data_IF_403000049039
#
_entry.id   IF_403000049039
#
_cell.length_a   1.000
_cell.length_b   1.000
_cell.length_c   1.000
_cell.angle_alpha   90.00
_cell.angle_beta   90.00
_cell.angle_gamma   90.00
#
_symmetry.space_group_name_H-M   'P 1'
#
loop_
_entity.id
_entity.type
_entity.pdbx_description
1 polymer ?
#
# COMPACT_ATOMS: atom_id res chain seq x y z
N UNK A 1 -42.62 4.86 -11.15
CA UNK A 1 -41.56 5.09 -10.00
C UNK A 1 -39.93 3.63 -10.88
N UNK A 2 -39.24 3.86 -11.58
CA UNK A 2 -38.85 2.72 -12.11
C UNK A 2 -37.58 2.57 -11.47
N UNK A 3 -37.45 1.31 -10.85
CA UNK A 3 -36.46 1.02 -10.00
C UNK A 3 -34.91 1.04 -10.87
N UNK A 4 -34.11 1.72 -11.07
CA UNK A 4 -32.38 1.90 -11.52
C UNK A 4 -31.81 1.36 -10.79
N UNK A 5 -31.09 0.35 -11.43
CA UNK A 5 -29.91 -0.02 -10.46
C UNK A 5 -28.92 1.03 -10.19
N UNK A 6 -28.46 0.67 -8.64
CA UNK A 6 -27.37 1.33 -8.21
C UNK A 6 -25.68 1.91 -8.69
N UNK A 7 -25.73 1.44 -10.34
CA UNK A 7 -25.07 0.93 -11.17
C UNK A 7 -24.93 1.53 -12.62
N UNK A 8 -25.84 2.70 -12.73
CA UNK A 8 -25.87 3.50 -13.42
C UNK A 8 -26.32 4.90 -13.31
N UNK A 9 -25.78 6.35 -14.27
CA UNK A 9 -25.57 7.55 -14.54
C UNK A 9 -26.55 7.60 -15.53
N UNK A 10 -27.47 8.81 -15.49
CA UNK A 10 -27.90 9.16 -17.03
C UNK A 10 -27.52 10.63 -16.79
N UNK A 11 -27.06 10.75 -18.13
CA UNK A 11 -26.27 12.04 -18.73
C UNK A 11 -27.45 12.94 -18.59
N UNK A 12 -27.09 14.48 -19.30
CA UNK A 12 -28.06 15.39 -19.76
C UNK A 12 -28.76 15.09 -20.78
N UNK A 13 -28.45 13.91 -21.98
CA UNK A 13 -29.59 14.09 -22.69
C UNK A 13 -30.15 12.71 -22.42
N UNK A 14 -30.51 12.38 -21.50
CA UNK A 14 -30.98 10.99 -20.80
C UNK A 14 -30.69 9.86 -21.19
N UNK A 15 -29.24 9.78 -21.90
CA UNK A 15 -28.43 7.96 -21.53
C UNK A 15 -28.33 7.69 -20.57
N UNK A 16 -28.60 6.48 -20.62
CA UNK A 16 -28.49 5.32 -19.12
C UNK A 16 -26.95 4.95 -19.57
N UNK A 17 -25.55 5.15 -18.90
CA UNK A 17 -24.62 5.15 -19.08
C UNK A 17 -24.48 4.16 -17.91
N UNK A 18 -23.34 2.81 -17.99
CA UNK A 18 -22.42 2.67 -16.69
C UNK A 18 -21.83 3.40 -15.82
N UNK A 19 -22.25 3.39 -14.91
CA UNK A 19 -21.45 4.59 -13.41
C UNK A 19 -20.02 3.50 -13.91
N UNK A 20 -18.98 4.14 -14.52
CA UNK A 20 -17.54 3.91 -14.54
C UNK A 20 -17.56 3.44 -12.55
N UNK A 21 -17.94 2.57 -12.13
CA UNK A 21 -17.06 2.39 -10.96
C UNK A 21 -14.97 2.00 -11.44
N UNK A 22 -15.04 2.12 -10.72
CA UNK A 22 -13.19 1.15 -10.64
C UNK A 22 -13.62 -0.47 -11.12
N UNK A 23 -13.56 -0.80 -11.81
CA UNK A 23 -13.46 -2.23 -11.78
C UNK A 23 -13.16 -3.03 -10.63
N UNK A 24 -13.64 -4.10 -10.15
CA UNK A 24 -13.67 -4.89 -9.11
C UNK A 24 -11.87 -5.56 -9.11
N UNK A 25 -11.28 -4.84 -7.94
CA UNK A 25 -9.96 -5.30 -8.34
C UNK A 25 -8.66 -4.02 -9.09
N UNK A 26 -9.38 -2.97 -9.02
CA UNK A 26 -8.45 -2.16 -10.16
C UNK A 26 -7.19 -1.88 -9.15
N UNK A 27 -7.39 -1.63 -8.06
CA UNK A 27 -6.59 -1.11 -6.80
C UNK A 27 -5.46 -2.62 -6.12
N UNK A 28 -5.99 -3.62 -6.81
CA UNK A 28 -5.78 -4.62 -6.25
C UNK A 28 -3.61 -4.61 -7.02
N UNK A 29 -3.70 -4.82 -8.05
CA UNK A 29 -2.61 -5.11 -9.04
C UNK A 29 -1.40 -3.96 -8.17
N UNK A 30 -1.62 -3.04 -7.78
CA UNK A 30 -0.50 -1.69 -7.56
C UNK A 30 -0.55 -2.09 -5.76
N UNK A 31 -1.86 -2.13 -4.98
CA UNK A 31 -1.81 -2.68 -3.74
C UNK A 31 -0.13 -3.60 -3.23
N UNK A 32 -0.52 -4.70 -4.63
CA UNK A 32 0.89 -6.00 -4.24
C UNK A 32 1.53 -5.37 -4.87
N UNK A 33 2.07 -5.05 -5.60
CA UNK A 33 3.19 -4.45 -6.11
C UNK A 33 3.76 -3.66 -4.99
N UNK A 34 2.96 -2.81 -4.10
CA UNK A 34 3.62 -1.66 -3.68
C UNK A 34 4.14 -2.93 -2.13
N UNK A 35 3.36 -3.67 -1.94
CA UNK A 35 2.91 -4.50 -1.03
C UNK A 35 4.49 -5.32 -0.84
N UNK A 36 4.60 -5.82 -1.83
CA UNK A 36 6.25 -6.23 -2.64
C UNK A 36 7.36 -5.96 -2.89
N UNK A 37 7.13 -4.58 -3.14
CA UNK A 37 8.31 -3.44 -3.32
C UNK A 37 8.75 -2.79 -1.93
N UNK A 38 8.09 -3.10 -1.04
CA UNK A 38 8.31 -2.56 0.15
C UNK A 38 8.27 -3.18 1.33
N UNK A 39 7.64 -4.73 1.56
CA UNK A 39 6.95 -5.27 2.39
C UNK A 39 6.15 -4.30 3.50
N UNK A 40 6.05 -3.40 3.35
CA UNK A 40 5.09 -2.79 4.36
C UNK A 40 4.00 -3.38 4.87
N UNK A 41 3.42 -3.68 6.04
CA UNK A 41 2.24 -3.26 6.43
C UNK A 41 0.91 -3.20 5.57
N UNK A 42 -0.42 -3.94 5.29
CA UNK A 42 -1.11 -3.64 3.79
C UNK A 42 -2.21 -2.44 4.91
N UNK A 43 -2.29 -2.06 6.27
CA UNK A 43 -2.81 -1.03 6.85
C UNK A 43 -1.90 0.17 7.11
N UNK A 44 -0.97 0.62 6.44
CA UNK A 44 0.01 0.92 6.91
C UNK A 44 0.34 1.59 4.73
N UNK A 45 0.28 0.79 3.97
CA UNK A 45 -0.18 0.81 2.86
C UNK A 45 -1.05 1.64 2.32
N UNK A 46 -2.32 1.11 2.96
CA UNK A 46 -3.43 1.85 2.56
C UNK A 46 -4.04 3.24 3.27
N UNK A 47 -3.33 3.69 4.14
CA UNK A 47 -2.94 4.71 4.70
C UNK A 47 -2.25 5.89 4.38
N UNK A 48 -1.32 5.45 3.49
CA UNK A 48 -0.48 6.64 2.29
C UNK A 48 -1.43 7.06 1.61
N UNK A 49 -0.46 8.69 1.67
CA UNK A 49 -1.24 10.23 0.67
C UNK A 49 -0.61 10.41 0.13
N UNK A 50 -0.18 11.04 -1.10
CA UNK A 50 0.66 11.27 -2.01
C UNK A 50 1.79 12.08 -1.47
N UNK A 51 1.63 13.02 -0.55
CA UNK A 51 2.65 13.76 0.24
C UNK A 51 3.66 12.83 0.88
N UNK A 52 3.47 11.55 1.06
CA UNK A 52 4.09 10.93 1.59
C UNK A 52 4.85 9.85 0.50
N UNK A 53 5.05 10.37 -0.54
CA UNK A 53 5.54 9.54 -1.84
C UNK A 53 6.74 10.67 -2.83
N UNK A 54 7.70 10.29 -2.41
CA UNK A 54 8.44 11.15 -3.55
C UNK A 54 9.23 10.25 -4.94
N UNK A 55 8.39 10.34 -6.05
CA UNK A 55 8.59 9.75 -7.37
C UNK A 55 9.70 10.39 -8.14
N UNK A 56 9.76 11.95 -7.43
CA UNK A 56 10.68 12.52 -8.93
C UNK A 56 12.51 13.05 -8.08
N UNK A 57 12.62 12.77 -6.62
CA UNK A 57 14.27 12.45 -6.50
C UNK A 57 14.97 11.37 -6.99
N UNK A 58 15.88 11.69 -7.40
CA UNK A 58 17.14 10.97 -7.86
C UNK A 58 17.13 9.32 -7.24
N UNK A 59 16.41 9.05 -5.70
CA UNK A 59 16.50 8.07 -5.10
C UNK A 59 14.77 8.21 -4.90
N UNK A 60 14.09 7.31 -5.47
CA UNK A 60 12.64 7.60 -5.16
C UNK A 60 11.90 6.91 -3.42
N UNK A 61 11.43 7.33 -2.56
CA UNK A 61 10.67 7.11 -1.49
C UNK A 61 9.46 7.12 -1.20
N UNK A 62 8.93 6.03 -0.46
CA UNK A 62 7.90 6.39 0.16
C UNK A 62 7.92 6.28 1.94
N UNK A 63 7.29 7.24 2.24
CA UNK A 63 7.31 7.38 4.01
C UNK A 63 6.03 6.40 4.54
N UNK A 64 5.79 5.40 5.63
CA UNK A 64 4.70 4.92 6.50
C UNK A 64 4.88 5.82 7.90
N UNK A 65 3.77 6.52 7.64
CA UNK A 65 3.67 7.25 9.56
C UNK A 65 2.36 6.72 9.93
N UNK A 66 1.27 6.02 9.37
CA UNK A 66 0.01 6.27 10.06
C UNK A 66 -0.38 4.95 9.23
N UNK A 67 -1.39 3.95 10.18
CA UNK A 67 -2.16 2.93 9.93
C UNK A 67 -3.67 2.92 9.96
N UNK A 68 -3.84 2.40 8.45
CA UNK A 68 -5.39 1.80 8.83
C UNK A 68 -6.12 0.91 9.68
N UNK A 69 -6.72 1.54 10.50
CA UNK A 69 -7.52 0.54 11.26
C UNK A 69 -8.81 0.20 11.06
N UNK A 70 -8.97 -1.28 11.10
CA UNK A 70 -10.50 -1.85 10.78
C UNK A 70 -10.45 -2.20 12.28
N UNK A 71 -11.69 -1.61 12.51
CA UNK A 71 -12.58 -1.89 13.98
C UNK A 71 -13.02 -3.32 14.28
N UNK A 72 -12.71 -3.31 15.68
CA UNK A 72 -13.42 -5.02 15.67
C UNK A 72 -14.60 -4.71 16.54
N UNK A 73 -15.09 -4.10 17.04
CA UNK A 73 -16.70 -3.64 17.57
C UNK A 73 -17.33 -2.72 16.61
N UNK A 74 -18.52 -3.49 17.14
CA UNK A 74 -19.88 -3.35 15.93
C UNK A 74 -19.89 -1.78 15.92
N UNK A 75 -20.58 -0.95 14.93
CA UNK A 75 -20.48 0.37 14.63
C UNK A 75 -19.46 1.30 14.49
N UNK A 76 -18.50 1.08 14.95
CA UNK A 76 -17.13 1.18 14.44
C UNK A 76 -16.74 1.26 13.19
N UNK A 77 -16.15 2.71 12.63
CA UNK A 77 -15.80 2.41 10.66
C UNK A 77 -13.86 2.73 10.77
N UNK A 78 -13.83 2.26 9.56
CA UNK A 78 -12.23 2.55 9.19
C UNK A 78 -11.87 4.01 9.17
N UNK A 79 -10.76 4.05 10.13
CA UNK A 79 -10.26 4.98 10.46
C UNK A 79 -8.86 5.07 10.15
N UNK A 80 -7.74 6.65 9.47
CA UNK A 80 -6.62 6.52 9.94
C UNK A 80 -5.99 7.05 11.61
N UNK A 81 -5.45 6.11 12.04
CA UNK A 81 -4.25 6.56 13.52
C UNK A 81 -2.66 7.45 12.35
N UNK A 82 -2.84 8.42 12.99
CA UNK A 82 -1.45 9.20 12.60
C UNK A 82 -0.44 8.38 13.57
N UNK A 83 -0.07 7.13 13.27
CA UNK A 83 0.96 6.65 13.59
C UNK A 83 1.21 5.31 13.83
N UNK A 84 2.31 4.55 13.28
CA UNK A 84 2.63 2.79 13.03
C UNK A 84 2.28 2.20 14.15
N UNK A 85 1.61 0.98 14.14
CA UNK A 85 1.53 -0.08 14.87
C UNK A 85 2.51 0.03 16.32
N UNK A 86 2.18 -0.03 17.35
CA UNK A 86 2.48 -0.01 18.92
C UNK A 86 3.61 1.49 18.47
N UNK A 87 2.89 2.54 18.32
CA UNK A 87 4.00 3.84 18.25
C UNK A 87 4.88 3.72 17.58
N UNK A 88 5.71 2.89 16.59
CA UNK A 88 6.99 2.99 16.25
C UNK A 88 7.17 4.41 15.57
N UNK A 89 8.43 4.72 14.98
CA UNK A 89 8.89 5.93 14.10
C UNK A 89 8.19 5.89 12.84
N UNK A 90 7.93 6.88 12.26
CA UNK A 90 7.84 6.56 10.52
C UNK A 90 8.97 6.26 10.03
N UNK A 91 8.90 4.94 8.91
CA UNK A 91 9.92 4.44 8.21
C UNK A 91 9.38 5.02 6.56
N UNK A 92 10.50 5.54 6.15
CA UNK A 92 10.78 5.67 4.71
C UNK A 92 11.55 4.50 4.20
N UNK A 93 11.17 4.13 3.11
CA UNK A 93 11.79 3.19 2.23
C UNK A 93 12.24 3.93 0.71
N UNK A 94 13.30 3.28 0.55
CA UNK A 94 13.55 3.00 -1.50
C UNK A 94 12.84 2.30 -2.41
N UNK A 95 11.86 2.91 -3.37
CA UNK A 95 11.20 2.14 -4.76
C UNK A 95 12.13 1.88 -5.37
N UNK A 96 11.51 0.26 -5.24
CA UNK A 96 12.43 -0.34 -6.90
C UNK A 96 11.72 0.50 -7.97
N UNK A 97 12.66 0.25 -9.30
CA UNK A 97 11.85 1.05 -10.51
C UNK A 97 10.58 0.31 -10.92
N UNK A 98 10.05 -0.91 -10.57
CA UNK A 98 8.74 -1.34 -11.30
C UNK A 98 7.38 -0.81 -10.06
N UNK A 99 7.88 -0.52 -8.81
CA UNK A 99 7.01 0.75 -7.64
C UNK A 99 7.05 1.86 -8.06
N UNK A 100 8.00 2.93 -8.63
CA UNK A 100 8.00 4.02 -8.73
C UNK A 100 7.30 3.80 -10.59
N UNK A 101 7.01 2.83 -11.32
CA UNK A 101 6.40 3.05 -12.75
C UNK A 101 4.70 2.78 -12.18
N UNK A 102 4.24 1.57 -11.12
CA UNK A 102 2.83 1.64 -10.93
C UNK A 102 2.79 2.91 -10.20
N UNK A 103 3.37 3.28 -9.19
CA UNK A 103 2.57 4.79 -8.91
C UNK A 103 2.73 5.97 -9.77
N UNK A 104 3.70 6.06 -10.84
CA UNK A 104 3.32 7.20 -11.66
C UNK A 104 1.96 6.88 -12.41
N UNK A 105 1.71 5.27 -12.94
CA UNK A 105 0.64 5.10 -13.78
C UNK A 105 -0.37 5.18 -12.83
N UNK A 106 -0.41 5.08 -11.38
CA UNK A 106 -1.70 5.09 -10.87
C UNK A 106 -2.06 6.79 -10.47
N UNK A 107 -0.72 7.81 -10.48
CA UNK A 107 -0.94 9.58 -10.25
C UNK A 107 -2.37 9.43 -11.77
N UNK A 108 -1.28 8.92 -12.69
CA UNK A 108 -2.27 9.24 -14.24
C UNK A 108 -3.50 8.68 -14.19
N UNK A 109 -3.86 8.11 -13.62
CA UNK A 109 -5.23 7.60 -13.47
C UNK A 109 -6.23 8.42 -12.86
N UNK A 110 -7.05 8.66 -13.37
CA UNK A 110 -8.86 9.63 -12.54
C UNK A 110 -9.29 8.64 -11.25
N UNK A 111 -9.13 9.65 -10.17
CA UNK A 111 -9.73 9.21 -9.06
C UNK A 111 -10.36 10.16 -8.49
N UNK A 112 -11.52 9.53 -7.49
CA UNK A 112 -12.52 10.02 -7.01
C UNK A 112 -11.38 11.39 -6.20
N UNK A 113 -12.41 12.19 -5.84
CA UNK A 113 -11.86 13.69 -4.65
C UNK A 113 -11.65 12.60 -3.32
N UNK A 114 -10.74 13.14 -3.05
CA UNK A 114 -10.56 12.60 -1.16
C UNK A 114 -10.41 13.77 -0.75
N UNK A 115 -10.15 14.27 0.65
CA UNK A 115 -10.17 15.57 1.22
C UNK A 115 -8.27 15.45 1.60
N UNK A 116 -8.85 14.01 1.98
CA UNK A 116 -7.24 13.31 2.57
C UNK A 116 -6.01 12.76 1.41
N UNK A 117 -6.29 13.71 0.10
CA UNK A 117 -4.90 13.38 -0.42
C UNK A 117 -4.33 11.51 -0.20
N UNK A 118 -5.44 10.62 -0.21
CA UNK A 118 -4.69 9.11 -0.55
C UNK A 118 -5.15 8.67 -1.44
N UNK A 119 -3.23 8.07 -1.64
CA UNK A 119 -2.75 7.31 -2.84
C UNK A 119 -3.97 6.34 -3.20
N UNK A 120 -4.82 5.45 -2.31
CA UNK A 120 -5.53 4.42 -2.65
C UNK A 120 -7.21 5.16 -2.08
N UNK A 121 -8.06 5.50 -3.23
CA UNK A 121 -9.50 5.61 -3.13
C UNK A 121 -10.63 4.86 -3.18
N UNK A 122 -11.72 4.73 -2.59
CA UNK A 122 -12.63 4.14 -3.35
C UNK A 122 -13.39 5.05 -4.32
N UNK A 123 -14.41 3.80 -5.08
CA UNK A 123 -15.26 4.83 -6.05
C UNK A 123 -16.27 5.68 -5.31
N UNK A 124 -16.36 6.15 -3.77
CA UNK A 124 -16.95 6.94 -3.35
C UNK A 124 -16.09 7.67 -2.42
N UNK A 125 -14.65 7.92 -2.95
CA UNK A 125 -13.71 9.00 -2.38
C UNK A 125 -12.94 8.50 -1.43
N UNK A 126 -13.70 7.30 -0.57
CA UNK A 126 -13.20 6.99 0.88
C UNK A 126 -12.30 5.77 1.06
N UNK A 127 -11.63 5.91 2.42
CA UNK A 127 -10.16 5.03 2.35
C UNK A 127 -10.64 3.29 2.23
N UNK A 128 -9.38 2.91 1.12
CA UNK A 128 -9.52 1.57 0.66
C UNK A 128 -9.66 0.50 1.81
N UNK A 129 -10.54 0.12 2.81
CA UNK A 129 -10.26 -1.30 3.70
C UNK A 129 -9.48 -2.33 3.53
N UNK A 130 -8.47 -2.64 4.60
CA UNK A 130 -8.10 -3.76 4.11
C UNK A 130 -8.97 -5.33 3.48
N UNK A 131 -9.83 -5.26 4.41
CA UNK A 131 -11.08 -6.26 4.07
C UNK A 131 -11.68 -6.47 2.67
N UNK A 132 -11.32 -4.90 1.91
CA UNK A 132 -12.15 -5.22 0.68
C UNK A 132 -10.82 -5.60 -0.17
N UNK A 133 -9.60 -5.45 0.34
CA UNK A 133 -8.38 -5.96 -0.63
C UNK A 133 -8.31 -7.26 -0.77
N UNK A 134 -8.33 -7.82 0.91
CA UNK A 134 -8.43 -9.67 1.04
C UNK A 134 -9.92 -10.21 0.04
N UNK A 135 -10.59 -9.80 0.29
CA UNK A 135 -11.66 -9.95 -0.74
C UNK A 135 -12.02 -10.08 -2.16
N UNK A 136 -11.13 -8.65 -2.69
CA UNK A 136 -10.47 -8.92 -4.12
C UNK A 136 -9.46 -9.46 -4.06
N UNK A 137 -8.49 -10.13 -3.07
CA UNK A 137 -7.45 -10.68 -3.51
C UNK A 137 -7.70 -12.11 -3.38
N UNK A 138 -8.82 -13.03 -2.58
CA UNK A 138 -9.42 -14.02 -2.59
C UNK A 138 -9.88 -14.48 -3.49
N UNK A 139 -11.02 -13.74 -4.49
CA UNK A 139 -11.27 -13.50 -5.78
C UNK A 139 -10.42 -14.03 -6.72
N UNK A 140 -8.92 -12.99 -6.91
CA UNK A 140 -8.80 -13.49 -8.23
C UNK A 140 -7.02 -14.43 -7.80
N UNK A 141 -7.00 -15.25 -6.51
CA UNK A 141 -5.79 -16.55 -6.00
C UNK A 141 -6.87 -17.46 -6.22
N UNK A 142 -7.97 -17.59 -6.13
CA UNK A 142 -8.08 -19.31 -6.09
C UNK A 142 -8.43 -19.40 -4.74
N UNK A 143 -8.78 -20.59 -4.57
CA UNK A 143 -8.01 -21.68 -3.54
C UNK A 143 -6.86 -22.11 -3.46
N UNK A 144 -5.98 -22.63 -4.65
CA UNK A 144 -4.85 -23.15 -4.50
C UNK A 144 -3.46 -22.03 -4.53
N UNK A 145 -4.18 -20.75 -4.16
CA UNK A 145 -2.90 -19.80 -3.85
C UNK A 145 -3.32 -19.18 -2.33
N UNK A 146 -4.22 -20.27 -1.46
CA UNK A 146 -4.75 -19.59 -0.25
C UNK A 146 -3.87 -19.16 0.62
N UNK A 147 -2.78 -19.49 1.03
CA UNK A 147 -1.57 -19.07 1.68
C UNK A 147 -0.90 -18.09 0.86
N UNK A 148 -1.08 -17.31 -0.53
CA UNK A 148 -0.79 -16.11 -0.56
C UNK A 148 -1.50 -15.14 0.49
N UNK A 149 -0.90 -14.16 1.40
CA UNK A 149 -1.52 -13.23 1.83
C UNK A 149 -0.70 -11.97 1.60
N UNK A 150 -1.42 -10.20 1.97
CA UNK A 150 -0.29 -9.53 2.35
C UNK A 150 0.71 -9.65 3.21
N UNK A 151 0.74 -10.45 4.25
CA UNK A 151 1.59 -11.27 5.20
C UNK A 151 2.30 -11.75 4.52
N UNK A 152 2.20 -12.92 4.01
CA UNK A 152 3.59 -13.42 2.77
C UNK A 152 4.03 -13.03 2.03
N UNK A 153 3.30 -11.99 1.13
CA UNK A 153 4.38 -11.08 1.03
C UNK A 153 5.46 -10.06 1.72
N UNK A 154 4.97 -10.00 2.86
CA UNK A 154 6.03 -9.05 3.94
C UNK A 154 7.00 -10.22 3.82
N UNK A 155 6.65 -11.21 4.04
CA UNK A 155 6.81 -12.16 4.68
C UNK A 155 8.89 -12.66 3.71
N UNK A 156 8.21 -12.49 2.44
CA UNK A 156 9.12 -12.77 0.91
C UNK A 156 9.79 -11.80 1.19
N UNK A 157 9.47 -10.32 1.23
CA UNK A 157 10.46 -9.14 1.07
C UNK A 157 11.85 -9.57 2.23
N UNK A 158 11.35 -9.77 3.87
CA UNK A 158 11.90 -9.84 4.70
C UNK A 158 13.01 -11.01 4.37
N UNK A 159 13.08 -12.11 3.82
CA UNK A 159 13.73 -13.18 3.15
C UNK A 159 14.67 -12.83 2.39
N UNK A 160 14.55 -12.61 1.13
CA UNK A 160 14.94 -12.05 0.21
C UNK A 160 16.14 -10.98 0.76
N UNK A 161 15.80 -9.92 1.57
CA UNK A 161 16.67 -9.04 1.70
C UNK A 161 17.11 -9.54 2.81
N UNK A 162 16.83 -10.27 3.71
CA UNK A 162 18.40 -11.08 4.76
C UNK A 162 18.82 -11.62 3.75
N UNK A 163 18.67 -12.49 2.89
CA UNK A 163 19.26 -13.32 2.10
C UNK A 163 20.53 -12.66 1.15
N UNK A 164 20.21 -11.14 1.09
CA UNK A 164 20.82 -10.44 0.19
C UNK A 164 22.38 -9.62 0.85
N UNK A 165 21.39 -9.07 2.12
CA UNK A 165 22.57 -7.95 2.77
C UNK A 165 22.02 -8.58 3.91
N UNK A 166 21.82 -9.62 4.78
CA UNK A 166 21.93 -9.76 6.19
C UNK A 166 20.67 -9.62 7.18
N UNK A 167 20.41 -10.08 8.08
CA UNK A 167 19.52 -9.85 9.04
C UNK A 167 19.00 -8.57 9.71
N UNK A 168 20.18 -7.61 9.95
CA UNK A 168 19.62 -6.48 10.25
C UNK A 168 19.16 -5.40 9.23
N UNK A 169 19.71 -5.78 8.23
CA UNK A 169 18.77 -4.75 7.02
C UNK A 169 17.52 -5.46 6.46
N UNK A 170 17.33 -6.63 6.96
CA UNK A 170 15.69 -6.76 7.23
C UNK A 170 14.98 -6.27 8.15
N UNK A 171 15.31 -5.76 9.13
CA UNK A 171 14.80 -5.72 10.21
C UNK A 171 14.44 -4.19 10.00
N UNK A 172 15.88 -3.67 9.74
CA UNK A 172 15.03 -1.81 9.20
C UNK A 172 14.39 -1.46 8.48
N UNK A 173 14.51 -2.85 7.16
CA UNK A 173 12.94 -2.29 5.91
C UNK A 173 11.87 -3.08 6.45
N UNK A 174 12.13 -3.52 7.12
CA UNK A 174 10.48 -4.29 7.81
C UNK A 174 10.36 -2.66 9.31
N UNK A 175 11.05 -2.05 9.55
CA UNK A 175 10.93 -1.39 10.63
C UNK A 175 10.75 -1.90 11.96
N UNK A 176 11.53 -3.04 12.18
CA UNK A 176 10.98 -3.81 13.23
C UNK A 176 12.16 -3.03 14.24
N UNK A 177 11.40 -2.90 15.52
CA UNK A 177 12.35 -2.08 16.93
C UNK A 177 13.14 -3.29 16.94
N UNK A 178 14.62 -2.92 16.76
CA UNK A 178 15.45 -4.22 17.49
C UNK A 178 15.85 -3.52 18.84
N UNK A 179 16.03 -3.42 19.97
CA UNK A 179 16.07 -3.44 21.39
C UNK A 179 17.53 -3.77 21.85
N UNK A 180 18.56 -3.59 20.05
CA UNK A 180 20.10 -4.17 20.21
C UNK A 180 21.11 -3.37 19.67
N UNK A 181 20.46 -2.11 19.13
CA UNK A 181 21.33 -0.70 19.06
C UNK A 181 21.74 -0.16 19.72
N UNK A 182 22.85 -0.46 20.85
CA UNK A 182 23.07 0.59 21.66
C UNK A 182 23.12 1.67 21.15
N UNK A 183 23.07 2.76 22.17
CA UNK A 183 23.84 3.87 22.10
C UNK A 183 24.86 4.54 21.40
N UNK A 184 25.44 5.27 20.81
CA UNK A 184 25.46 6.54 20.88
C UNK A 184 25.52 7.43 19.94
N UNK A 185 24.81 7.16 18.56
CA UNK A 185 25.29 8.01 17.32
C UNK A 185 23.78 8.29 16.83
N UNK A 186 23.25 7.50 16.63
CA UNK A 186 22.04 7.01 15.59
C UNK A 186 20.40 8.28 15.64
N UNK A 187 20.08 9.23 15.97
CA UNK A 187 19.50 9.53 16.39
C UNK A 187 18.27 10.81 15.14
N UNK A 188 19.03 10.86 14.51
CA UNK A 188 18.73 11.67 13.43
C UNK A 188 18.49 10.86 11.95
N UNK A 189 18.79 9.63 12.35
CA UNK A 189 19.11 8.44 10.29
C UNK A 189 18.22 7.34 10.70
N UNK A 190 17.78 6.90 11.22
CA UNK A 190 16.64 5.80 11.75
C UNK A 190 15.48 5.46 11.07
N UNK A 191 14.76 6.82 9.68
CA UNK A 191 13.34 7.05 9.57
C UNK A 191 13.81 6.06 8.26
N UNK A 192 15.39 6.47 7.77
CA UNK A 192 15.54 5.87 6.21
C UNK A 192 16.11 4.73 6.10
N UNK A 193 15.18 3.32 5.49
CA UNK A 193 15.55 2.14 5.43
C UNK A 193 16.95 2.12 4.19
N UNK A 194 18.17 1.75 4.45
CA UNK A 194 19.09 1.09 3.36
C UNK A 194 18.20 1.21 1.87
N UNK A 195 19.08 1.47 0.86
CA UNK A 195 18.77 1.25 -0.08
C UNK A 195 18.21 -0.35 -0.59
N UNK A 196 17.21 -0.88 -0.77
CA UNK A 196 17.31 -2.35 -1.31
C UNK A 196 16.82 -2.39 -2.30
N UNK A 197 16.73 -1.71 -3.65
CA UNK A 197 15.65 -1.44 -4.20
C UNK A 197 16.81 -2.90 -6.05
N UNK A 198 17.82 -2.89 -5.57
CA UNK A 198 18.55 -3.95 -6.20
C UNK A 198 17.99 -5.51 -6.28
N UNK A 199 17.73 -5.78 -4.76
CA UNK A 199 17.19 -7.08 -4.28
C UNK A 199 15.79 -7.09 -4.70
N UNK A 200 14.97 -6.11 -4.34
CA UNK A 200 13.38 -5.90 -4.51
C UNK A 200 12.88 -6.22 -6.30
N UNK A 201 14.02 -5.22 -6.83
CA UNK A 201 13.90 -5.61 -8.26
C UNK A 201 13.78 -6.64 -8.70
N UNK A 202 14.23 -8.01 -8.82
CA UNK A 202 14.34 -9.37 -8.59
C UNK A 202 12.56 -9.82 -8.54
N UNK A 203 11.86 -9.08 -8.21
CA UNK A 203 10.06 -9.52 -8.26
C UNK A 203 9.75 -8.64 -9.07
N UNK A 204 10.36 -7.70 -9.95
CA UNK A 204 9.40 -7.10 -11.33
C UNK A 204 8.91 -7.54 -12.04
N UNK A 205 7.90 -7.43 -12.08
CA UNK A 205 7.27 -8.11 -13.35
C UNK A 205 7.89 -8.67 -14.67
N UNK A 206 7.25 -9.78 -15.12
CA UNK A 206 8.34 -10.52 -16.38
C UNK A 206 7.52 -9.64 -17.46
N UNK A 207 8.24 -8.48 -18.39
CA UNK A 207 8.01 -7.90 -19.67
C UNK A 207 7.20 -8.52 -20.71
#
# INVERSE_FOLDING_TARGET
MQNYSRHQTIDEYGVVRPKLGQRPGADLEDILMLLIATGARIGELLALKWDQVDLDSPIPTVTFSATLVVPRAAGERLFRQNFRKGDAPPLTVVLPPFAVTALRRRRAMPTFQNPENALFVTGTGNWVSPANVRRSWRAARGDNFDWVTPHTLRKTVATLVKETYGVEAAQIQLGHANTRVTEAHYIQRVTLAPDMSDALNKFAPKA
#
